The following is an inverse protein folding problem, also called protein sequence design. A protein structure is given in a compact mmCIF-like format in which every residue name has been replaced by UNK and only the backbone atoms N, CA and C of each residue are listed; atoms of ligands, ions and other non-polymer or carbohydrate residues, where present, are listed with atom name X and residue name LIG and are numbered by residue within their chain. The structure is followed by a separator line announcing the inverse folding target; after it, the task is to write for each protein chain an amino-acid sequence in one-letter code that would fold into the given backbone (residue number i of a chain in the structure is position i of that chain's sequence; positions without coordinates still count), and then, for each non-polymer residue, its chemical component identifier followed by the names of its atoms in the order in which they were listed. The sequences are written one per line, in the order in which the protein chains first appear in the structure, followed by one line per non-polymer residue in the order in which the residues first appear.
data_IF_711094374607
#
_entry.id   IF_711094374607
#
_cell.length_a   1.000
_cell.length_b   1.000
_cell.length_c   1.000
_cell.angle_alpha   90.00
_cell.angle_beta   90.00
_cell.angle_gamma   90.00
#
_symmetry.space_group_name_H-M   'P 1'
#
loop_
_entity.id
_entity.type
_entity.pdbx_description
1 polymer ?
#
# COMPACT_ATOMS: atom_id res chain seq x y z
N UNK A 1 23.13 -1.01 -10.46
CA UNK A 1 21.85 -1.52 -11.32
C UNK A 1 21.10 0.22 -11.89
N UNK A 2 20.82 0.39 -13.26
CA UNK A 2 20.00 1.48 -13.67
C UNK A 2 18.94 2.03 -13.22
N UNK A 3 18.24 2.67 -12.91
CA UNK A 3 16.80 2.98 -13.02
C UNK A 3 16.04 2.33 -13.72
N UNK A 4 16.19 2.21 -14.62
CA UNK A 4 15.18 1.34 -15.87
C UNK A 4 15.23 -0.20 -15.34
N UNK A 5 16.46 -0.62 -15.41
CA UNK A 5 16.49 -2.01 -15.20
C UNK A 5 15.50 -2.22 -13.62
N UNK A 6 15.57 -1.48 -12.76
CA UNK A 6 14.74 -1.43 -11.35
C UNK A 6 13.07 -1.41 -11.36
N UNK A 7 12.93 -0.54 -13.10
CA UNK A 7 11.59 -0.38 -12.95
C UNK A 7 10.83 -1.80 -13.43
N UNK A 8 11.67 -1.87 -14.68
CA UNK A 8 11.50 -3.19 -15.10
C UNK A 8 11.72 -4.42 -14.53
N UNK A 9 12.22 -4.51 -13.51
CA UNK A 9 11.85 -5.70 -12.18
C UNK A 9 10.67 -5.49 -11.33
N UNK A 10 10.81 -4.42 -11.17
CA UNK A 10 9.03 -3.71 -10.54
C UNK A 10 7.98 -4.38 -11.49
N UNK A 11 7.99 -3.55 -12.44
CA UNK A 11 6.67 -4.16 -13.84
C UNK A 11 6.33 -5.48 -13.42
N UNK A 12 7.79 -6.00 -13.69
CA UNK A 12 8.00 -7.90 -13.62
C UNK A 12 7.30 -8.27 -12.72
N UNK A 13 6.97 -7.60 -11.48
CA UNK A 13 6.80 -8.53 -9.81
C UNK A 13 5.57 -8.25 -9.81
N UNK A 14 5.02 -7.52 -10.29
CA UNK A 14 3.09 -6.37 -10.13
C UNK A 14 2.10 -7.70 -10.36
N UNK A 15 1.58 -8.14 -9.09
CA UNK A 15 0.40 -8.86 -9.25
C UNK A 15 -1.08 -8.27 -9.07
N UNK A 16 -2.06 -9.00 -10.11
CA UNK A 16 -3.26 -8.72 -9.91
C UNK A 16 -3.97 -9.24 -8.67
N UNK A 17 -5.13 -8.37 -8.24
CA UNK A 17 -5.90 -8.93 -7.10
C UNK A 17 -6.88 -9.70 -7.81
N UNK A 18 -6.99 -11.21 -7.30
CA UNK A 18 -8.49 -11.54 -7.46
C UNK A 18 -9.71 -10.69 -7.51
N UNK A 19 -11.13 -10.69 -7.68
CA UNK A 19 -11.77 -9.88 -7.52
C UNK A 19 -12.59 -10.20 -5.94
N UNK A 20 -12.50 -11.53 -5.62
CA UNK A 20 -12.73 -11.56 -4.16
C UNK A 20 -11.31 -10.75 -3.02
N UNK A 21 -10.59 -10.80 -3.56
CA UNK A 21 -9.52 -9.65 -2.48
C UNK A 21 -9.71 -8.68 -2.86
N UNK A 22 -10.12 -7.76 -4.13
CA UNK A 22 -10.22 -6.62 -4.28
C UNK A 22 -11.25 -5.97 -3.37
N UNK A 23 -12.90 -7.19 -3.11
CA UNK A 23 -14.07 -6.34 -2.88
C UNK A 23 -13.40 -6.48 -1.14
N UNK A 24 -13.02 -7.44 -0.58
CA UNK A 24 -12.14 -7.47 1.00
C UNK A 24 -11.57 -6.15 1.09
N UNK A 25 -10.61 -5.69 0.33
CA UNK A 25 -9.69 -4.61 0.04
C UNK A 25 -9.97 -3.62 0.10
N UNK A 26 -11.56 -3.24 -0.70
CA UNK A 26 -12.04 -1.63 -0.91
C UNK A 26 -13.32 -1.76 0.51
N UNK A 27 -13.81 -2.62 0.75
CA UNK A 27 -14.73 -2.38 2.16
C UNK A 27 -13.93 -2.21 3.57
N UNK A 28 -12.41 -2.67 3.36
CA UNK A 28 -11.51 -2.24 5.08
C UNK A 28 -11.15 -0.81 5.14
N UNK A 29 -11.98 -0.15 6.04
CA UNK A 29 -11.43 1.36 5.77
C UNK A 29 -10.04 1.71 6.25
N UNK A 30 -9.35 1.34 7.55
CA UNK A 30 -8.37 1.60 8.10
C UNK A 30 -7.51 0.12 8.02
N UNK A 31 -6.04 -0.26 7.17
CA UNK A 31 -5.22 -0.77 7.32
C UNK A 31 -3.80 -0.22 7.49
N UNK A 32 -3.57 -1.40 8.61
CA UNK A 32 -2.10 -0.85 9.37
C UNK A 32 -0.74 -1.30 7.95
N UNK A 33 -0.01 -0.21 8.02
CA UNK A 33 0.86 -0.29 6.94
C UNK A 33 1.98 0.03 8.10
N UNK A 34 3.29 -1.76 7.41
CA UNK A 34 4.40 -1.85 7.83
C UNK A 34 5.12 -1.15 7.36
N UNK A 35 6.31 -0.72 7.42
CA UNK A 35 7.57 0.21 6.74
C UNK A 35 9.21 -0.35 7.46
N UNK A 36 10.33 -0.55 7.29
CA UNK A 36 11.38 -0.95 8.20
C UNK A 36 11.80 0.81 7.07
N UNK A 37 13.16 1.32 8.65
CA UNK A 37 14.38 1.44 7.84
C UNK A 37 15.36 0.68 7.15
N UNK A 38 16.46 1.32 7.21
CA UNK A 38 17.47 0.32 5.89
C UNK A 38 17.93 -0.26 7.17
N UNK A 39 18.09 -0.29 8.31
CA UNK A 39 19.21 -1.54 8.87
C UNK A 39 17.93 -2.17 9.76
N UNK A 40 16.75 -2.05 9.03
CA UNK A 40 15.71 -3.04 9.58
C UNK A 40 14.70 -3.07 10.57
N UNK A 41 14.53 -1.93 11.26
CA UNK A 41 13.56 -1.14 12.12
C UNK A 41 12.48 -1.34 11.90
N UNK A 42 11.84 -2.12 12.73
CA UNK A 42 10.36 -1.99 11.99
C UNK A 42 9.32 -0.88 12.21
N UNK A 43 8.36 -0.62 11.48
CA UNK A 43 7.45 1.05 12.14
C UNK A 43 6.23 0.12 11.66
N UNK A 44 5.19 0.07 12.13
CA UNK A 44 3.54 0.44 11.46
C UNK A 44 2.40 1.19 11.88
N UNK A 45 2.08 1.92 11.28
CA UNK A 45 0.88 3.16 11.13
C UNK A 45 -0.67 2.91 10.35
N UNK A 46 -1.48 3.01 10.66
CA UNK A 46 -2.41 3.19 10.34
C UNK A 46 -2.58 3.91 9.24
N UNK A 47 -3.15 3.23 8.48
CA UNK A 47 -3.37 4.19 7.06
C UNK A 47 -5.18 4.01 6.46
N UNK A 48 -5.99 5.34 6.53
CA UNK A 48 -7.07 5.61 5.83
C UNK A 48 -7.43 6.07 4.78
N UNK A 49 -6.02 7.28 4.21
CA UNK A 49 -6.85 7.64 2.68
C UNK A 49 -6.15 6.71 1.81
N UNK A 50 -6.45 5.85 1.48
CA UNK A 50 -6.37 4.59 0.92
C UNK A 50 -7.23 3.89 -0.63
N UNK A 51 -6.46 4.04 -1.74
CA UNK A 51 -7.41 3.65 -2.95
C UNK A 51 -6.83 2.31 -3.93
N UNK A 52 -7.73 1.65 -3.77
CA UNK A 52 -7.09 0.97 -5.01
C UNK A 52 -7.16 0.99 -6.23
N UNK A 53 -5.87 1.09 -7.43
CA UNK A 53 -6.00 2.17 -8.76
C UNK A 53 -6.02 0.69 -9.58
N UNK A 54 -7.35 0.16 -10.41
CA UNK A 54 -6.98 -1.35 -11.05
C UNK A 54 -7.07 -2.31 -9.93
N UNK A 55 -6.02 -3.29 -10.45
CA UNK A 55 -6.44 -4.48 -9.80
C UNK A 55 -4.66 -4.83 -9.07
N UNK A 56 -3.71 -3.96 -9.39
CA UNK A 56 -1.98 -4.09 -9.11
C UNK A 56 -1.44 -3.33 -8.56
N UNK A 57 -2.54 -1.47 -8.02
CA UNK A 57 -1.91 -0.80 -7.52
C UNK A 57 -2.35 0.28 -6.43
N UNK A 58 -1.76 0.20 -5.35
CA UNK A 58 -2.81 1.07 -4.62
C UNK A 58 -1.89 2.68 -4.22
N UNK A 59 -3.05 3.18 -4.03
CA UNK A 59 -2.52 4.87 -3.77
C UNK A 59 -2.85 5.28 -2.36
N UNK A 60 -1.77 5.81 -1.85
CA UNK A 60 -2.36 6.02 -0.14
C UNK A 60 -1.54 7.45 -0.36
N UNK A 61 -2.12 8.38 0.41
CA UNK A 61 -2.41 9.62 1.11
C UNK A 61 -1.57 9.95 2.05
N UNK A 62 -0.19 10.70 2.38
CA UNK A 62 0.27 10.93 3.46
C UNK A 62 -0.09 12.12 3.57
N UNK A 63 -0.48 12.28 4.77
CA UNK A 63 -1.24 13.05 6.12
C UNK A 63 -0.44 13.74 6.81
N UNK A 64 0.18 12.50 8.16
CA UNK A 64 0.39 13.24 8.68
C UNK A 64 1.77 12.18 9.08
N UNK A 65 2.21 11.15 8.00
CA UNK A 65 3.52 10.05 7.96
C UNK A 65 4.92 11.25 8.50
N UNK A 66 5.91 10.38 9.26
CA UNK A 66 6.91 10.88 9.74
C UNK A 66 7.86 9.45 9.55
N UNK A 67 7.71 8.62 10.37
CA UNK A 67 8.70 7.94 10.32
C UNK A 67 8.41 6.73 9.07
N UNK A 68 7.26 6.66 8.98
CA UNK A 68 6.91 5.67 7.47
C UNK A 68 7.34 6.55 6.46
N UNK A 69 7.12 7.70 6.08
CA UNK A 69 7.62 8.58 5.31
C UNK A 69 9.30 8.54 5.08
N UNK A 70 10.00 8.42 6.34
CA UNK A 70 11.98 8.21 6.41
C UNK A 70 11.79 7.00 5.82
N UNK A 71 11.24 6.08 6.26
CA UNK A 71 11.46 4.31 5.79
C UNK A 71 11.41 4.40 4.25
N UNK A 72 10.29 5.10 4.36
CA UNK A 72 9.81 4.58 2.25
C UNK A 72 11.05 5.17 1.56
N UNK A 73 11.70 7.04 2.38
CA UNK A 73 12.83 7.51 1.53
C UNK A 73 13.86 6.62 1.55
N UNK A 74 14.14 5.57 2.65
CA UNK A 74 15.22 4.37 2.78
C UNK A 74 14.94 3.29 1.80
N UNK A 75 14.01 3.75 2.24
CA UNK A 75 13.34 1.73 2.17
C UNK A 75 12.03 1.32 1.45
N UNK A 76 12.16 1.82 0.05
CA UNK A 76 10.65 1.80 -0.21
C UNK A 76 9.92 0.33 -0.60
N UNK A 77 9.61 0.03 0.49
CA UNK A 77 9.08 -1.52 0.85
C UNK A 77 8.03 -1.20 1.60
N UNK A 78 6.53 -2.18 1.72
CA UNK A 78 5.54 -1.84 2.42
C UNK A 78 5.01 -3.43 2.47
N UNK A 79 4.41 -3.33 3.76
CA UNK A 79 3.18 -4.74 3.86
C UNK A 79 2.32 -3.70 4.27
N UNK A 80 0.97 -3.57 3.92
CA UNK A 80 -0.27 -3.65 4.21
C UNK A 80 -1.02 -5.28 5.07
N UNK A 81 -1.84 -4.53 5.65
CA UNK A 81 -2.32 -5.77 6.44
C UNK A 81 -4.00 -5.80 6.36
N UNK A 82 -4.88 -6.13 6.07
CA UNK A 82 -6.34 -5.99 6.08
C UNK A 82 -7.05 -7.32 6.12
N UNK A 83 -7.98 -6.91 7.24
CA UNK A 83 -8.89 -7.95 7.86
C UNK A 83 -10.58 -7.27 7.55
N UNK A 84 -11.13 -8.96 7.25
CA UNK A 84 -12.38 -8.59 6.70
C UNK A 84 -13.48 -9.22 8.21
N UNK A 85 -14.00 -8.69 8.89
CA UNK A 85 -14.63 -8.69 9.60
C UNK A 85 -16.04 -9.78 9.77
N UNK A 86 -16.66 -9.68 7.93
CA UNK A 86 -17.65 -10.12 7.59
C UNK A 86 -17.11 -11.46 7.40
N UNK A 87 -16.12 -12.00 6.39
CA UNK A 87 -15.85 -13.00 6.06
C UNK A 87 -14.83 -14.05 6.95
N UNK A 88 -13.73 -12.91 7.67
CA UNK A 88 -13.01 -12.72 8.94
C UNK A 88 -11.56 -13.74 8.13
N UNK A 89 -11.56 -13.58 7.15
CA UNK A 89 -10.69 -13.48 6.04
C UNK A 89 -9.67 -12.65 6.06
N UNK A 90 -8.36 -12.66 5.99
CA UNK A 90 -7.10 -11.45 6.47
C UNK A 90 -6.16 -12.08 5.22
N UNK A 91 -5.91 -10.66 5.11
CA UNK A 91 -4.75 -10.65 3.98
C UNK A 91 -3.49 -10.17 4.32
N UNK A 92 -2.27 -10.48 3.91
CA UNK A 92 -0.95 -9.44 3.80
C UNK A 92 -0.60 -9.08 2.72
N UNK A 93 -0.67 -8.09 1.98
CA UNK A 93 0.23 -7.37 0.75
C UNK A 93 1.29 -7.19 0.93
N UNK A 94 2.26 -6.86 -0.09
CA UNK A 94 3.71 -6.45 -0.24
C UNK A 94 4.04 -5.90 -1.15
N UNK A 95 4.26 -4.75 -1.27
CA UNK A 95 4.49 -3.74 -2.23
C UNK A 95 5.65 -2.93 -2.56
N UNK A 96 6.12 -2.27 -3.94
CA UNK A 96 7.42 -1.59 -3.99
C UNK A 96 6.80 -0.11 -4.16
N UNK A 97 7.05 1.06 -3.68
CA UNK A 97 6.59 2.51 -3.50
C UNK A 97 7.61 3.29 -4.19
N UNK A 98 6.58 4.20 -4.53
CA UNK A 98 7.16 5.67 -5.43
C UNK A 98 6.46 6.44 -4.66
N UNK A 99 7.57 7.71 -4.28
CA UNK A 99 6.41 8.69 -3.83
C UNK A 99 6.48 10.18 -4.90
N UNK A 100 5.12 10.54 -4.79
CA UNK A 100 5.13 11.86 -5.21
C UNK A 100 4.63 13.07 -4.92
N UNK A 101 5.03 13.92 -5.17
CA UNK A 101 4.51 15.50 -4.29
C UNK A 101 3.44 16.19 -5.45
N UNK A 102 3.75 16.14 -6.87
CA UNK A 102 3.40 16.46 -7.91
C UNK A 102 2.64 16.00 -9.40
N UNK A 103 2.23 16.28 -9.71
CA UNK A 103 1.55 15.50 -11.33
C UNK A 103 0.49 15.36 -11.39
N UNK A 104 -0.50 14.61 -12.08
CA UNK A 104 -1.70 14.20 -12.43
C UNK A 104 -2.36 13.32 -11.33
N UNK A 105 -1.65 12.10 -10.80
CA UNK A 105 -1.97 11.73 -10.45
C UNK A 105 -2.22 11.85 -8.49
N UNK A 106 -1.00 12.68 -8.08
CA UNK A 106 -0.79 13.04 -6.86
C UNK A 106 -1.82 14.35 -6.93
N UNK A 107 -2.21 15.07 -7.78
CA UNK A 107 -3.39 16.13 -7.84
C UNK A 107 -4.89 15.55 -7.79
N UNK A 108 -4.99 14.49 -8.28
CA UNK A 108 -6.06 13.82 -8.64
C UNK A 108 -6.84 13.00 -7.36
N UNK A 109 -5.62 12.32 -6.63
CA UNK A 109 -5.82 12.01 -5.04
C UNK A 109 -6.13 12.87 -4.43
N UNK A 110 -5.21 13.77 -4.13
CA UNK A 110 -5.13 14.87 -3.30
C UNK A 110 -6.69 15.70 -3.14
N UNK A 111 -7.25 15.88 -4.40
CA UNK A 111 -8.38 16.53 -4.60
C UNK A 111 -9.81 15.45 -4.33
N UNK A 112 -9.54 14.23 -4.19
CA UNK A 112 -10.62 13.39 -3.57
C UNK A 112 -10.72 13.18 -1.97
N UNK A 113 -9.20 13.49 -1.46
CA UNK A 113 -8.89 13.31 0.20
C UNK A 113 -9.35 14.21 0.48
N UNK A 114 -9.56 15.52 0.08
CA UNK A 114 -9.70 16.88 0.24
C UNK A 114 -11.42 16.88 0.12
N UNK A 115 -11.81 16.15 -0.19
CA UNK A 115 -13.62 16.06 -0.59
C UNK A 115 -14.06 15.89 0.68
N UNK A 116 -13.04 14.94 1.17
CA UNK A 116 -13.62 14.19 2.84
C UNK A 116 -13.01 15.15 3.97
N UNK A 117 -12.05 15.74 4.12
CA UNK A 117 -11.93 16.46 4.65
C UNK A 117 -10.78 18.12 4.16
N UNK A 118 -11.15 19.23 4.02
CA UNK A 118 -10.50 20.10 3.59
C UNK A 118 -9.01 20.32 4.84
N UNK A 119 -8.99 19.74 5.87
CA UNK A 119 -7.70 19.80 6.77
C UNK A 119 -6.69 18.70 6.67
N UNK A 120 -7.16 17.78 6.10
CA UNK A 120 -5.83 16.76 5.65
C UNK A 120 -5.10 17.48 4.64
N UNK A 121 -3.77 17.70 5.04
CA UNK A 121 -2.61 18.46 5.06
C UNK A 121 -2.29 17.33 3.22
N UNK A 122 -2.73 16.21 2.97
CA UNK A 122 -2.42 15.75 1.48
C UNK A 122 -0.87 15.95 1.15
N UNK A 123 0.35 15.88 1.72
CA UNK A 123 1.37 16.17 1.69
C UNK A 123 1.93 15.49 0.28
N UNK A 124 1.69 13.86 0.05
CA UNK A 124 2.46 13.16 -0.95
C UNK A 124 1.87 12.33 -1.24
N UNK A 125 1.86 11.73 -2.27
CA UNK A 125 1.19 10.26 -2.98
C UNK A 125 1.91 9.51 -2.94
N UNK A 126 2.04 8.31 -2.11
CA UNK A 126 2.59 7.25 -2.29
C UNK A 126 1.85 5.86 -2.84
N UNK A 127 2.27 5.82 -3.94
CA UNK A 127 2.33 4.72 -4.77
C UNK A 127 2.46 3.21 -4.64
N UNK A 128 1.91 2.44 -4.20
CA UNK A 128 2.70 1.09 -4.61
C UNK A 128 2.31 0.32 -5.47
N UNK A 129 3.11 -0.58 -5.74
CA UNK A 129 2.80 -1.68 -6.55
C UNK A 129 2.96 -2.54 -6.61
N UNK A 130 2.01 -3.49 -6.27
CA UNK A 130 1.55 -4.34 -5.37
C UNK A 130 2.71 -5.72 -6.16
N UNK A 131 3.57 -6.44 -5.47
CA UNK A 131 4.54 -7.36 -5.72
C UNK A 131 4.12 -9.10 -5.41
N UNK A 132 3.26 -8.83 -3.76
CA UNK A 132 2.96 -10.23 -3.42
C UNK A 132 1.44 -10.29 -2.57
N UNK A 133 1.28 -11.22 -2.69
CA UNK A 133 -0.16 -10.91 -1.66
C UNK A 133 0.03 -12.40 -0.94
N UNK A 134 -0.29 -12.62 0.82
CA UNK A 134 -0.10 -14.05 1.28
C UNK A 134 -1.82 -14.00 2.39
N UNK A 135 -1.75 -14.85 2.32
CA UNK A 135 -2.93 -15.83 2.91
C UNK A 135 -2.46 -15.50 4.55
N UNK A 136 -3.79 -14.22 5.39
CA UNK A 136 -2.80 -14.39 6.82
C UNK A 136 -3.85 -14.79 7.51
N UNK A 137 -5.14 -15.22 7.32
CA UNK A 137 -6.22 -16.00 8.29
C UNK A 137 -6.07 -17.21 8.98
N UNK A 138 -6.11 -17.53 10.04
CA UNK A 138 -5.65 -18.33 10.86
C UNK A 138 -6.25 -19.30 10.38
N UNK A 139 -5.62 -20.65 10.59
CA UNK A 139 -5.25 -22.13 9.66
C UNK A 139 -4.02 -22.36 8.50
N UNK A 140 -4.78 -23.80 8.14
CA UNK A 140 -3.96 -24.31 7.28
C UNK A 140 -2.31 -23.54 6.17
N UNK A 141 -3.89 -22.38 5.53
CA UNK A 141 -3.09 -21.50 4.60
C UNK A 141 -2.52 -20.01 4.89
N UNK A 142 -2.26 -20.15 6.68
CA UNK A 142 -1.74 -18.99 6.99
C UNK A 142 -0.28 -18.95 6.38
N UNK A 143 -0.32 -17.71 5.98
CA UNK A 143 1.48 -17.73 5.38
C UNK A 143 1.60 -17.81 4.05
N UNK A 144 0.78 -18.88 3.45
CA UNK A 144 0.96 -19.26 1.94
C UNK A 144 0.88 -17.91 0.87
N UNK A 145 1.52 -17.92 -0.03
CA UNK A 145 1.41 -16.73 -1.11
C UNK A 145 0.38 -17.47 -1.80
N UNK A 146 -0.41 -16.35 -1.87
CA UNK A 146 -1.57 -16.38 -3.02
C UNK A 146 -1.54 -15.84 -4.45
N UNK A 147 -0.97 -14.84 -4.81
CA UNK A 147 -0.44 -14.09 -5.60
C UNK A 147 0.78 -13.65 -5.71
#
# INVERSE_FOLDING_TARGET
MSRWFRFQEEVNRMVALSNEIKEIFTRTKVMPMATASKSGIPNVAPMASILLVGDDTVWIMDNYMKKTLENLKENPVVALYFYDAESKRCFQLKGSTEIRTSGPEYEQFRDRVKTKSDKYPAKSLIIVKITDVFECTPGKEAGKKVL
#
